data_IF_002555995285
#
_entry.id   IF_002555995285
#
_cell.length_a   1.000
_cell.length_b   1.000
_cell.length_c   1.000
_cell.angle_alpha   90.00
_cell.angle_beta   90.00
_cell.angle_gamma   90.00
#
_symmetry.space_group_name_H-M   'P 1'
#
loop_
_entity.id
_entity.type
_entity.pdbx_description
1 polymer ?
#
# COMPACT_ATOMS: atom_id res chain seq x y z
N UNK A 1 -19.44 -2.61 8.40
CA UNK A 1 -18.36 -2.57 8.72
C UNK A 1 -18.22 -1.26 9.58
N UNK A 2 -17.60 -1.47 10.80
CA UNK A 2 -16.95 -0.09 10.89
C UNK A 2 -16.84 1.00 10.53
N UNK A 3 -17.54 2.05 10.43
CA UNK A 3 -17.20 3.83 10.14
C UNK A 3 -16.12 4.38 10.51
N UNK A 4 -14.57 3.99 10.27
CA UNK A 4 -13.49 4.17 10.27
C UNK A 4 -13.04 5.96 10.36
N UNK A 5 -12.15 6.90 11.13
CA UNK A 5 -11.83 7.91 10.74
C UNK A 5 -9.89 7.75 11.00
N UNK A 6 -9.82 8.14 9.89
CA UNK A 6 -7.74 7.91 10.11
C UNK A 6 -7.54 9.41 9.96
N UNK A 7 -7.14 9.79 11.00
CA UNK A 7 -7.31 11.82 11.81
C UNK A 7 -6.10 12.27 11.73
N UNK A 8 -5.77 12.96 11.60
CA UNK A 8 -5.07 14.17 11.72
C UNK A 8 -3.46 13.01 11.01
N UNK A 9 -3.71 13.12 9.55
CA UNK A 9 -2.13 12.70 9.19
C UNK A 9 -1.23 13.46 9.21
N UNK A 10 0.40 13.47 9.17
CA UNK A 10 1.44 14.63 9.06
C UNK A 10 1.45 14.94 7.59
N UNK A 11 1.15 13.94 6.64
CA UNK A 11 0.73 14.79 4.92
C UNK A 11 0.32 13.83 4.27
N UNK A 12 -0.88 14.01 3.38
CA UNK A 12 -2.07 12.93 2.81
C UNK A 12 -2.81 13.72 1.17
N UNK A 13 -1.70 12.54 0.43
CA UNK A 13 -2.04 13.09 -1.04
C UNK A 13 -3.18 12.98 -1.49
N UNK A 14 -4.19 13.79 -0.43
CA UNK A 14 -5.83 14.31 -1.61
C UNK A 14 -6.35 14.99 -1.15
N UNK A 15 -6.99 16.23 -2.11
CA UNK A 15 -7.44 17.74 -1.59
C UNK A 15 -8.60 17.79 -0.73
N UNK A 16 -8.47 18.21 -0.20
CA UNK A 16 -9.63 18.71 1.19
C UNK A 16 -9.44 17.57 2.45
N UNK A 17 -8.61 17.19 2.62
CA UNK A 17 -8.46 15.69 3.14
C UNK A 17 -7.31 16.38 4.99
N UNK A 18 -7.68 17.49 5.23
CA UNK A 18 -6.03 18.08 5.75
C UNK A 18 -6.26 17.21 7.08
N UNK A 19 -7.50 16.87 7.98
CA UNK A 19 -7.90 16.10 8.93
C UNK A 19 -7.94 14.63 9.02
N UNK A 20 -7.48 14.23 7.61
CA UNK A 20 -7.88 13.01 7.10
C UNK A 20 -8.66 12.49 6.29
N UNK A 21 -9.36 10.83 6.41
CA UNK A 21 -10.33 10.11 5.52
C UNK A 21 -11.28 9.54 6.38
N UNK A 22 -12.26 9.68 5.95
CA UNK A 22 -13.47 8.87 7.08
C UNK A 22 -13.65 7.41 5.56
N UNK A 23 -13.68 6.05 5.94
CA UNK A 23 -13.58 4.63 5.37
C UNK A 23 -15.02 3.84 5.86
N UNK A 24 -15.82 3.66 5.44
CA UNK A 24 -16.83 3.14 5.28
C UNK A 24 -17.19 1.76 4.13
N UNK A 25 -17.95 0.62 4.86
CA UNK A 25 -17.63 -0.68 3.81
C UNK A 25 -16.81 -0.70 2.40
N UNK A 26 -15.37 -0.18 2.92
CA UNK A 26 -13.95 -0.48 1.78
C UNK A 26 -13.97 0.61 1.03
N UNK A 27 -15.07 1.41 1.51
CA UNK A 27 -14.98 3.01 0.25
C UNK A 27 -14.61 4.71 0.77
N UNK A 28 -13.98 5.12 0.52
CA UNK A 28 -13.33 6.89 1.09
C UNK A 28 -15.18 7.10 1.12
N UNK A 29 -15.91 7.63 2.30
CA UNK A 29 -16.95 8.02 1.90
C UNK A 29 -16.92 9.64 2.28
N UNK A 30 -16.06 10.32 3.01
CA UNK A 30 -15.38 11.45 3.27
C UNK A 30 -14.41 12.23 3.21
N UNK A 31 -13.93 13.24 2.87
CA UNK A 31 -12.46 13.97 3.36
C UNK A 31 -12.56 15.12 4.33
N UNK A 32 -12.45 15.02 5.40
CA UNK A 32 -12.17 15.94 6.54
C UNK A 32 -11.00 16.92 6.13
N UNK A 33 -11.84 18.25 5.97
CA UNK A 33 -10.80 19.58 5.41
C UNK A 33 -10.32 19.86 6.98
N UNK A 34 -9.33 21.23 6.74
CA UNK A 34 -8.86 21.69 8.03
C UNK A 34 -10.07 22.69 8.77
N UNK A 35 -9.99 22.58 10.00
CA UNK A 35 -10.88 22.74 10.89
C UNK A 35 -12.26 21.83 11.10
N UNK A 36 -12.60 20.82 10.09
CA UNK A 36 -14.26 20.32 9.86
C UNK A 36 -13.67 19.05 10.79
N UNK A 37 -14.77 18.31 11.67
CA UNK A 37 -15.46 17.04 11.61
C UNK A 37 -15.92 16.19 11.02
N UNK A 38 -15.79 14.96 10.90
CA UNK A 38 -16.67 13.99 10.51
C UNK A 38 -18.37 14.33 10.57
N UNK A 39 -19.11 14.71 9.29
CA UNK A 39 -20.04 15.02 9.21
C UNK A 39 -21.30 13.42 9.85
N UNK A 40 -20.63 12.69 10.32
CA UNK A 40 -21.88 11.90 11.01
C UNK A 40 -20.66 10.97 12.28
N UNK A 41 -21.04 10.71 13.24
CA UNK A 41 -20.88 9.75 14.12
C UNK A 41 -19.60 8.76 13.61
N UNK A 42 -18.26 8.78 13.46
CA UNK A 42 -17.25 7.44 13.56
C UNK A 42 -17.18 6.51 14.74
N UNK A 43 -17.56 5.26 14.08
CA UNK A 43 -17.27 4.57 15.15
C UNK A 43 -15.94 3.99 15.85
N UNK A 44 -15.01 4.58 15.64
CA UNK A 44 -13.55 4.08 15.50
C UNK A 44 -12.44 5.29 14.82
N UNK A 45 -11.57 5.32 15.52
CA UNK A 45 -10.68 6.19 14.91
C UNK A 45 -9.02 5.73 15.11
N UNK A 46 -8.78 6.10 14.47
CA UNK A 46 -7.12 5.87 13.94
C UNK A 46 -6.42 7.26 14.29
N UNK A 47 -5.49 7.20 14.61
CA UNK A 47 -4.36 8.83 15.38
C UNK A 47 -3.16 8.51 14.42
N UNK A 48 -3.27 9.27 13.23
CA UNK A 48 -1.97 8.90 12.10
C UNK A 48 -1.48 10.19 12.13
N UNK A 49 -1.39 10.94 13.45
CA UNK A 49 -0.71 12.89 13.56
C UNK A 49 0.84 11.95 13.72
N UNK A 50 1.33 11.02 13.75
CA UNK A 50 2.86 10.07 13.31
C UNK A 50 3.01 9.56 11.89
N UNK A 51 1.98 9.36 11.26
CA UNK A 51 1.67 8.89 10.05
C UNK A 51 1.61 9.66 8.53
N UNK A 52 2.15 9.43 7.40
CA UNK A 52 1.47 9.98 5.82
C UNK A 52 1.00 8.61 5.04
N UNK A 53 -0.34 9.23 5.22
CA UNK A 53 -1.20 8.84 3.92
C UNK A 53 -1.08 9.20 2.77
N UNK A 54 -1.36 7.50 2.21
CA UNK A 54 -0.90 7.59 0.85
C UNK A 54 -1.41 6.93 -0.20
N UNK A 55 -2.21 7.21 -1.71
CA UNK A 55 -2.90 6.11 -2.27
C UNK A 55 -2.05 4.68 -1.95
N UNK A 56 -3.14 3.55 -1.98
CA UNK A 56 -2.50 2.55 -2.10
C UNK A 56 -1.73 2.27 -3.87
N UNK A 57 -0.54 1.72 -3.70
CA UNK A 57 0.55 1.79 -4.71
C UNK A 57 0.61 0.69 -5.66
N UNK A 58 0.28 0.44 -6.74
CA UNK A 58 -0.40 -0.61 -7.98
C UNK A 58 1.06 -0.93 -8.31
N UNK A 59 1.21 -1.94 -7.91
CA UNK A 59 2.55 -2.86 -8.59
C UNK A 59 2.17 -3.32 -9.91
N UNK A 60 2.42 -2.96 -11.10
CA UNK A 60 1.94 -3.41 -12.46
C UNK A 60 2.63 -4.45 -12.94
N UNK A 61 4.22 -4.68 -12.57
CA UNK A 61 4.92 -5.95 -12.84
C UNK A 61 5.53 -6.46 -11.97
N UNK A 62 5.32 -8.09 -11.78
CA UNK A 62 5.89 -9.07 -10.87
C UNK A 62 6.11 -9.88 -11.51
N UNK A 63 6.83 -11.04 -10.79
CA UNK A 63 6.98 -12.66 -10.82
C UNK A 63 7.12 -13.28 -9.84
N UNK A 64 5.84 -13.91 -9.14
CA UNK A 64 5.54 -13.67 -7.77
C UNK A 64 6.10 -15.02 -7.15
N UNK A 65 6.10 -16.21 -8.58
CA UNK A 65 6.99 -17.37 -7.85
C UNK A 65 8.35 -17.41 -7.85
N UNK A 66 9.27 -16.10 -8.11
CA UNK A 66 10.47 -16.24 -8.10
C UNK A 66 10.78 -15.21 -7.28
N UNK A 67 10.48 -14.86 -6.25
CA UNK A 67 10.19 -14.18 -4.90
C UNK A 67 10.99 -16.06 -3.94
N UNK A 68 10.50 -16.74 -4.08
CA UNK A 68 11.58 -18.10 -3.41
C UNK A 68 12.68 -18.37 -4.05
N UNK A 69 13.02 -17.68 -4.86
CA UNK A 69 14.99 -17.43 -5.27
C UNK A 69 15.47 -16.50 -5.68
N UNK A 70 15.12 -15.68 -4.92
CA UNK A 70 15.94 -14.43 -4.43
C UNK A 70 17.45 -14.78 -4.16
N UNK A 71 18.56 -14.10 -4.51
CA UNK A 71 19.79 -14.24 -3.90
C UNK A 71 20.25 -15.64 -4.80
N UNK A 72 19.33 -16.33 -4.98
CA UNK A 72 20.58 -18.02 -5.17
C UNK A 72 21.72 -17.46 -6.13
N UNK A 73 22.60 -18.27 -5.37
CA UNK A 73 24.34 -17.91 -5.75
C UNK A 73 24.65 -18.27 -7.15
N UNK A 74 23.61 -18.98 -7.97
CA UNK A 74 24.10 -19.44 -9.35
C UNK A 74 23.44 -18.30 -10.31
N UNK A 75 22.60 -17.90 -9.78
CA UNK A 75 22.01 -16.76 -10.82
C UNK A 75 22.61 -15.29 -10.39
N UNK A 76 23.37 -14.70 -9.31
CA UNK A 76 24.24 -13.56 -8.25
C UNK A 76 25.29 -13.53 -9.97
N UNK A 77 25.40 -12.04 -10.43
CA UNK A 77 26.32 -11.23 -11.66
C UNK A 77 26.27 -11.84 -12.61
N UNK A 78 25.09 -12.43 -13.13
CA UNK A 78 25.06 -13.09 -14.95
C UNK A 78 24.02 -12.04 -15.42
N UNK A 79 24.49 -12.06 -16.57
CA UNK A 79 23.80 -11.26 -17.43
C UNK A 79 22.07 -12.15 -17.61
N UNK A 80 21.46 -11.00 -18.14
CA UNK A 80 19.74 -11.74 -18.24
C UNK A 80 19.55 -13.36 -18.92
N UNK A 81 20.27 -13.48 -19.71
CA UNK A 81 19.99 -14.60 -20.68
C UNK A 81 20.64 -15.90 -20.31
N UNK A 82 21.98 -15.18 -19.17
CA UNK A 82 22.37 -16.25 -18.32
C UNK A 82 21.80 -16.74 -17.13
N UNK A 83 21.08 -16.14 -16.64
CA UNK A 83 20.26 -15.59 -15.37
C UNK A 83 18.88 -16.31 -15.88
N UNK A 84 18.20 -16.50 -16.82
CA UNK A 84 17.52 -16.82 -17.13
C UNK A 84 17.74 -18.25 -17.48
N UNK A 85 18.77 -19.11 -17.46
CA UNK A 85 19.13 -20.54 -17.24
C UNK A 85 19.41 -20.86 -16.06
N UNK A 86 19.37 -20.23 -14.76
CA UNK A 86 19.22 -20.49 -13.66
C UNK A 86 17.68 -20.75 -13.38
N UNK A 87 16.82 -20.83 -13.59
CA UNK A 87 15.55 -20.58 -13.24
C UNK A 87 14.84 -21.54 -15.14
N UNK A 88 15.27 -22.17 -15.03
CA UNK A 88 14.66 -23.04 -16.10
C UNK A 88 12.79 -23.09 -15.81
N UNK A 89 12.13 -23.38 -16.69
CA UNK A 89 10.57 -23.33 -16.62
C UNK A 89 10.77 -25.19 -16.51
N UNK A 90 10.04 -25.43 -14.99
CA UNK A 90 9.65 -26.66 -14.49
C UNK A 90 10.23 -26.74 -13.01
N UNK A 91 11.39 -26.41 -12.59
CA UNK A 91 12.16 -26.16 -11.34
C UNK A 91 13.03 -27.19 -11.99
N UNK A 92 14.07 -27.27 -10.78
CA UNK A 92 15.62 -28.26 -10.72
C UNK A 92 15.14 -29.38 -11.20
N UNK A 93 15.86 -30.52 -11.83
CA UNK A 93 15.64 -31.46 -11.49
C UNK A 93 17.00 -32.56 -10.71
#
# INVERSE_FOLDING_TARGET
MPRLWIKDPLAIFATQAERGLVIENHRIVERVSTGAEPTQPTNETFDASAHVVLPGLINTHHHFFQTLTRAVRPAIGRELFDWLKCFPPGGPN
#
